data_IF_338861759395
#
_entry.id   IF_338861759395
#
_cell.length_a   1.000
_cell.length_b   1.000
_cell.length_c   1.000
_cell.angle_alpha   90.00
_cell.angle_beta   90.00
_cell.angle_gamma   90.00
#
_symmetry.space_group_name_H-M   'P 1'
#
loop_
_entity.id
_entity.type
_entity.pdbx_description
1 polymer ?
#
# COMPACT_ATOMS: atom_id res chain seq x y z
N UNK A 1 -10.30 11.96 -17.13
CA UNK A 1 -10.46 10.04 -17.23
C UNK A 1 -11.46 9.97 -16.72
N UNK A 2 -12.16 8.66 -16.76
CA UNK A 2 -13.87 7.99 -16.96
C UNK A 2 -13.02 6.74 -16.08
N UNK A 3 -14.16 6.22 -15.11
CA UNK A 3 -13.79 4.97 -14.47
C UNK A 3 -13.75 3.78 -15.48
N UNK A 4 -12.80 2.82 -15.41
CA UNK A 4 -12.64 1.84 -15.87
C UNK A 4 -13.57 0.67 -15.37
N UNK A 5 -14.50 -0.27 -16.08
CA UNK A 5 -15.39 -1.08 -15.52
C UNK A 5 -15.84 -1.97 -15.89
N UNK A 6 -16.26 -3.28 -15.48
CA UNK A 6 -16.62 -4.56 -16.05
C UNK A 6 -15.62 -5.86 -16.53
N UNK A 7 -14.18 -5.03 -16.46
CA UNK A 7 -13.16 -5.81 -17.01
C UNK A 7 -12.87 -7.15 -15.62
N UNK A 8 -12.45 -8.36 -16.19
CA UNK A 8 -11.98 -9.66 -15.58
C UNK A 8 -10.52 -9.35 -15.09
N UNK A 9 -10.09 -9.22 -16.09
CA UNK A 9 -8.30 -8.72 -15.81
C UNK A 9 -7.98 -7.46 -16.20
N UNK A 10 -7.03 -7.22 -15.44
CA UNK A 10 -6.43 -5.62 -16.21
C UNK A 10 -4.42 -6.11 -16.17
N UNK A 11 -4.24 -5.68 -17.44
CA UNK A 11 -2.37 -5.91 -17.19
C UNK A 11 -1.97 -4.33 -17.64
N UNK A 12 -1.37 -4.05 -17.33
CA UNK A 12 -0.03 -2.68 -18.24
C UNK A 12 1.28 -2.60 -17.99
N UNK A 13 1.69 -2.72 -18.68
CA UNK A 13 3.19 -3.06 -18.76
C UNK A 13 3.74 -2.27 -19.05
N UNK A 14 3.78 -0.81 -19.24
CA UNK A 14 4.06 0.41 -19.69
C UNK A 14 3.69 1.44 -17.75
N UNK A 15 4.80 2.62 -18.29
CA UNK A 15 4.22 3.55 -17.30
C UNK A 15 2.62 4.15 -17.11
N UNK A 16 2.07 3.73 -16.12
CA UNK A 16 0.49 4.07 -16.23
C UNK A 16 -0.04 5.86 -15.43
N UNK A 17 -0.75 6.24 -15.70
CA UNK A 17 -1.62 7.21 -14.69
C UNK A 17 -2.56 6.69 -14.47
N UNK A 18 -2.60 6.75 -13.14
CA UNK A 18 -4.72 6.27 -12.74
C UNK A 18 -4.97 7.74 -12.59
N UNK A 19 -5.46 8.64 -13.02
CA UNK A 19 -6.27 9.23 -12.99
C UNK A 19 -7.66 8.96 -12.92
N UNK A 20 -8.59 8.07 -12.72
CA UNK A 20 -10.02 7.57 -12.45
C UNK A 20 -9.74 6.23 -11.75
N UNK A 21 -10.44 5.73 -10.71
CA UNK A 21 -11.06 4.55 -10.50
C UNK A 21 -11.08 3.30 -11.40
N UNK A 22 -10.43 2.34 -11.52
CA UNK A 22 -10.32 0.99 -11.75
C UNK A 22 -11.16 -0.30 -11.09
N UNK A 23 -12.40 -0.87 -11.37
CA UNK A 23 -12.77 -1.70 -11.06
C UNK A 23 -13.01 -3.52 -12.33
N UNK A 24 -12.45 -4.33 -11.73
CA UNK A 24 -12.25 -6.06 -11.88
C UNK A 24 -12.96 -6.51 -11.25
N UNK A 25 -13.31 -7.56 -11.94
CA UNK A 25 -13.86 -8.93 -11.18
C UNK A 25 -12.38 -10.00 -10.84
N UNK A 26 -11.37 -9.45 -10.93
CA UNK A 26 -9.76 -10.20 -10.95
C UNK A 26 -8.84 -9.58 -11.02
N UNK A 27 -7.59 -10.21 -11.31
CA UNK A 27 -6.05 -9.51 -10.75
C UNK A 27 -6.15 -8.07 -11.58
N UNK A 28 -5.81 -7.21 -10.73
CA UNK A 28 -4.92 -5.68 -11.62
C UNK A 28 -3.44 -5.55 -12.14
N UNK A 29 -2.97 -5.84 -13.02
CA UNK A 29 -1.27 -6.15 -12.64
C UNK A 29 -0.90 -4.69 -13.59
N UNK A 30 0.18 -4.22 -12.61
CA UNK A 30 0.58 -2.53 -12.89
C UNK A 30 2.05 -3.22 -13.28
N UNK A 31 2.66 -3.72 -13.97
CA UNK A 31 4.25 -4.17 -14.13
C UNK A 31 5.63 -2.40 -14.30
N UNK A 32 4.72 -1.35 -15.10
CA UNK A 32 5.71 -0.29 -15.11
C UNK A 32 5.26 0.27 -13.85
N UNK A 33 5.96 1.77 -13.74
CA UNK A 33 5.71 2.70 -13.28
C UNK A 33 4.46 3.41 -12.87
N UNK A 34 3.73 3.58 -11.60
CA UNK A 34 2.26 4.16 -11.43
C UNK A 34 2.15 4.98 -10.96
N UNK A 35 1.84 6.90 -11.79
CA UNK A 35 1.54 7.58 -10.93
C UNK A 35 -0.12 7.67 -10.79
N UNK A 36 -0.54 8.02 -9.65
CA UNK A 36 -1.75 8.52 -8.70
C UNK A 36 -1.75 10.08 -9.34
N UNK A 37 -3.02 10.38 -10.08
CA UNK A 37 -2.84 12.12 -10.49
C UNK A 37 -4.02 12.52 -9.97
N UNK A 38 -5.07 11.47 -9.34
CA UNK A 38 -6.20 12.12 -8.26
C UNK A 38 -6.70 11.02 -7.26
N UNK A 39 -7.48 11.51 -6.36
CA UNK A 39 -7.93 9.64 -5.49
C UNK A 39 -8.09 9.05 -6.13
N UNK A 40 -7.59 7.80 -6.47
CA UNK A 40 -7.99 6.65 -6.98
C UNK A 40 -8.72 5.41 -5.82
N UNK A 41 -9.45 4.64 -6.39
CA UNK A 41 -9.81 3.75 -5.80
C UNK A 41 -9.32 2.59 -6.98
N UNK A 42 -8.90 1.18 -6.71
CA UNK A 42 -8.86 -0.14 -7.37
C UNK A 42 -9.73 -1.23 -6.80
N UNK A 43 -11.03 -1.75 -7.52
CA UNK A 43 -11.45 -2.07 -6.71
C UNK A 43 -11.70 -3.49 -7.98
N UNK A 44 -10.66 -4.86 -6.59
CA UNK A 44 -10.64 -5.82 -7.31
C UNK A 44 -11.68 -6.71 -6.60
N UNK A 45 -12.74 -6.89 -7.21
CA UNK A 45 -14.49 -7.46 -6.72
C UNK A 45 -13.60 -8.69 -6.72
N UNK A 46 -14.02 -9.70 -5.19
CA UNK A 46 -13.86 -10.61 -4.54
C UNK A 46 -12.45 -11.04 -3.88
N UNK A 47 -12.07 -9.85 -3.71
CA UNK A 47 -10.42 -9.59 -3.07
C UNK A 47 -9.32 -10.47 -3.80
N UNK A 48 -9.32 -9.95 -5.04
CA UNK A 48 -8.61 -10.26 -6.18
C UNK A 48 -7.06 -9.62 -6.02
N UNK A 49 -5.88 -10.10 -6.75
CA UNK A 49 -4.72 -9.12 -6.17
C UNK A 49 -4.79 -8.20 -7.12
N UNK A 50 -4.52 -7.19 -6.36
CA UNK A 50 -3.62 -5.69 -7.52
C UNK A 50 -2.37 -5.98 -6.93
N UNK A 51 -1.11 -6.06 -8.08
CA UNK A 51 -0.16 -6.24 -8.42
C UNK A 51 0.77 -4.90 -8.70
N UNK A 52 1.67 -4.44 -7.89
CA UNK A 52 2.83 -3.38 -8.74
C UNK A 52 4.13 -3.54 -8.54
N UNK A 53 4.40 -3.79 -9.77
CA UNK A 53 5.58 -4.33 -9.82
C UNK A 53 6.88 -3.70 -9.70
N UNK A 54 6.49 -1.97 -9.76
CA UNK A 54 7.75 -0.88 -9.95
C UNK A 54 6.85 0.04 -8.65
N UNK A 55 7.22 1.40 -8.78
CA UNK A 55 6.96 2.48 -8.26
C UNK A 55 5.27 2.72 -8.46
N UNK A 56 4.65 3.42 -7.59
CA UNK A 56 3.51 3.87 -7.30
C UNK A 56 3.87 4.92 -6.56
N UNK A 57 3.46 6.54 -7.03
CA UNK A 57 4.06 7.87 -6.38
C UNK A 57 2.32 9.04 -7.13
N UNK A 58 2.41 9.76 -6.11
CA UNK A 58 1.37 10.56 -6.82
C UNK A 58 1.76 11.35 -7.49
N UNK A 59 1.15 12.48 -8.20
CA UNK A 59 1.51 13.43 -8.93
C UNK A 59 2.32 14.96 -7.99
N UNK A 60 3.78 15.27 -8.29
CA UNK A 60 4.55 16.33 -7.84
C UNK A 60 3.53 17.45 -7.16
N UNK A 61 3.99 17.69 -5.94
CA UNK A 61 3.01 18.44 -4.65
C UNK A 61 1.19 18.53 -4.46
N UNK A 62 1.23 17.15 -5.21
CA UNK A 62 -0.39 16.69 -4.61
C UNK A 62 -0.48 15.58 -4.26
N UNK A 63 -0.49 15.29 -2.81
CA UNK A 63 -0.55 13.96 -1.89
C UNK A 63 -1.65 13.19 -2.23
N UNK A 64 -2.09 12.24 -3.33
CA UNK A 64 -3.17 11.83 -3.56
C UNK A 64 -3.59 10.37 -3.40
N UNK A 65 -4.62 10.11 -2.91
CA UNK A 65 -4.90 8.91 -1.99
C UNK A 65 -4.92 7.46 -2.86
N UNK A 66 -4.48 6.55 -2.45
CA UNK A 66 -4.61 4.97 -2.98
C UNK A 66 -5.20 4.07 -1.99
N UNK A 67 -6.84 3.51 -2.52
CA UNK A 67 -7.51 2.56 -2.31
C UNK A 67 -7.43 1.98 -2.54
N UNK A 68 -7.47 0.87 -2.66
CA UNK A 68 -7.27 -0.93 -2.56
C UNK A 68 -8.45 -1.75 -1.80
N UNK A 69 -9.16 -2.14 -2.53
CA UNK A 69 -10.42 -2.91 -2.32
C UNK A 69 -10.28 -4.49 -2.73
N UNK A 70 -9.74 -5.15 -1.90
CA UNK A 70 -8.82 -6.27 -2.46
C UNK A 70 -7.47 -6.67 -2.26
N UNK A 71 -7.05 -7.57 -2.46
CA UNK A 71 -5.97 -7.97 -1.67
C UNK A 71 -4.47 -7.28 -2.34
N UNK A 72 -3.33 -7.10 -1.78
CA UNK A 72 -2.35 -6.23 -2.80
C UNK A 72 -0.99 -6.91 -2.94
N UNK A 73 -0.23 -6.16 -3.62
CA UNK A 73 1.76 -6.60 -3.52
C UNK A 73 2.19 -5.45 -3.84
N UNK A 74 2.98 -5.05 -3.39
CA UNK A 74 4.01 -3.67 -3.85
C UNK A 74 5.54 -4.03 -3.92
N UNK A 75 5.66 -4.48 -4.78
CA UNK A 75 7.13 -4.89 -4.78
C UNK A 75 8.16 -3.68 -5.42
N UNK A 76 7.53 -2.59 -5.89
CA UNK A 76 8.34 -1.33 -5.86
C UNK A 76 8.00 -0.55 -4.65
N UNK A 77 8.79 0.53 -4.53
CA UNK A 77 8.77 1.47 -3.80
C UNK A 77 7.47 2.54 -3.70
N UNK A 78 6.55 3.15 -2.76
CA UNK A 78 5.07 3.28 -2.95
C UNK A 78 5.22 5.09 -1.93
N UNK A 79 5.65 6.16 -2.80
CA UNK A 79 5.57 7.26 -2.78
C UNK A 79 6.44 8.20 -1.78
N UNK A 80 7.86 7.41 -2.08
CA UNK A 80 9.33 7.34 -1.53
C UNK A 80 9.78 8.61 -2.79
N UNK A 81 9.01 9.39 -3.32
CA UNK A 81 9.71 10.14 -4.30
C UNK A 81 9.47 11.96 -3.61
N UNK A 82 10.52 12.56 -3.91
CA UNK A 82 10.76 14.01 -2.69
C UNK A 82 9.49 14.90 -4.13
N UNK A 83 8.37 14.90 -3.16
CA UNK A 83 7.13 16.00 -3.75
C UNK A 83 6.42 15.00 -4.44
N UNK A 84 6.28 13.48 -4.08
CA UNK A 84 5.49 12.38 -4.90
C UNK A 84 4.85 11.33 -3.88
N UNK A 85 5.00 11.95 -3.23
CA UNK A 85 4.25 11.06 -2.01
C UNK A 85 2.67 10.78 -1.69
N UNK A 86 1.83 9.41 -1.42
CA UNK A 86 0.66 9.63 -1.99
C UNK A 86 0.43 10.27 -0.50
N UNK A 87 -1.09 10.41 -0.47
CA UNK A 87 -1.79 11.01 0.90
C UNK A 87 -2.02 10.24 1.89
N UNK A 88 -2.56 8.96 1.37
CA UNK A 88 -2.66 7.55 2.03
C UNK A 88 -2.96 6.89 1.49
N UNK A 89 -2.33 5.54 1.59
CA UNK A 89 -2.76 3.83 1.38
C UNK A 89 -3.62 3.52 2.27
N UNK A 90 -4.62 2.86 1.75
CA UNK A 90 -5.48 1.69 2.45
C UNK A 90 -5.92 0.65 1.59
N UNK A 91 -5.66 -0.47 2.13
CA UNK A 91 -5.81 -1.32 1.40
C UNK A 91 -6.95 -2.62 2.59
N UNK A 92 -8.22 -3.28 1.96
CA UNK A 92 -9.21 -4.00 2.85
C UNK A 92 -8.41 -5.79 2.73
N UNK A 93 -7.77 -5.62 2.08
CA UNK A 93 -7.54 -7.40 1.80
C UNK A 93 -5.90 -7.72 2.30
N UNK A 94 -4.96 -8.33 1.85
CA UNK A 94 -3.87 -9.30 2.38
C UNK A 94 -2.97 -8.37 1.84
N UNK A 95 -1.65 -8.12 2.04
CA UNK A 95 -0.91 -7.24 1.70
C UNK A 95 0.03 -7.72 1.63
N UNK A 96 1.00 -7.79 0.77
CA UNK A 96 2.62 -7.90 0.45
C UNK A 96 3.25 -6.61 0.52
N UNK A 97 4.11 -6.28 1.60
CA UNK A 97 4.64 -5.27 1.80
C UNK A 97 6.22 -5.74 1.14
N UNK A 98 6.57 -5.32 -0.15
CA UNK A 98 8.08 -5.97 -0.40
C UNK A 98 9.15 -4.57 -0.24
N UNK A 99 8.55 -3.83 0.03
CA UNK A 99 9.69 -2.13 -0.55
C UNK A 99 8.83 -1.39 0.80
N UNK A 100 9.34 -0.18 0.62
CA UNK A 100 9.09 1.14 1.65
C UNK A 100 7.71 1.62 0.86
N UNK A 101 7.20 2.07 2.24
CA UNK A 101 5.63 2.76 1.96
C UNK A 101 5.96 4.40 2.43
N UNK A 102 5.90 5.50 1.71
CA UNK A 102 5.92 6.74 2.54
C UNK A 102 4.39 7.52 2.27
N UNK A 103 3.96 8.05 3.03
CA UNK A 103 2.97 8.58 2.63
C UNK A 103 2.73 9.89 4.15
N UNK A 104 2.11 10.94 3.34
CA UNK A 104 1.82 11.96 4.07
C UNK A 104 0.50 12.03 4.70
N UNK A 105 -0.15 11.29 4.94
CA UNK A 105 -1.35 10.56 6.09
C UNK A 105 -1.27 9.58 6.76
N UNK A 106 -2.11 8.43 6.80
CA UNK A 106 -2.10 7.72 7.17
C UNK A 106 -2.09 6.02 6.25
N UNK A 107 -1.30 5.20 7.01
CA UNK A 107 -1.70 3.72 5.96
C UNK A 107 -2.17 2.90 6.73
N UNK A 108 -3.17 2.26 5.62
CA UNK A 108 -4.28 1.15 6.61
C UNK A 108 -3.97 -0.12 6.14
N UNK A 109 -3.45 -1.28 7.00
CA UNK A 109 -3.58 -2.31 6.24
C UNK A 109 -4.77 -3.38 6.96
N UNK A 110 -5.96 -3.55 6.11
CA UNK A 110 -6.94 -3.88 7.25
C UNK A 110 -6.79 -5.59 7.12
N UNK A 111 -6.31 -6.49 6.36
CA UNK A 111 -5.63 -7.70 6.01
C UNK A 111 -4.59 -8.08 6.39
N UNK A 112 -3.87 -9.47 6.48
CA UNK A 112 -2.60 -9.60 7.23
C UNK A 112 -1.62 -9.10 6.34
N UNK A 113 -0.87 -8.37 6.54
CA UNK A 113 0.07 -7.63 6.08
C UNK A 113 1.92 -8.44 6.15
N UNK A 114 2.32 -9.12 5.10
CA UNK A 114 3.08 -10.16 5.10
C UNK A 114 4.38 -9.25 4.61
N UNK A 115 5.39 -9.35 5.01
CA UNK A 115 6.49 -8.47 4.70
C UNK A 115 7.64 -9.53 3.66
N UNK A 116 7.95 -8.41 2.60
CA UNK A 116 9.11 -9.84 1.85
C UNK A 116 10.39 -9.83 1.77
N UNK A 117 10.41 -8.86 3.03
CA UNK A 117 12.15 -8.39 3.44
C UNK A 117 11.93 -7.02 4.59
N UNK A 118 13.00 -6.86 4.57
CA UNK A 118 12.91 -5.85 5.84
C UNK A 118 12.19 -4.47 4.98
N UNK A 119 11.34 -3.88 6.25
CA UNK A 119 10.47 -2.73 5.41
C UNK A 119 10.61 -1.64 6.01
N UNK A 120 10.56 -0.80 5.43
CA UNK A 120 10.71 1.11 6.34
C UNK A 120 9.00 1.81 6.16
N UNK A 121 8.59 2.31 6.32
CA UNK A 121 6.99 3.16 6.39
C UNK A 121 7.48 3.83 7.52
N UNK A 122 6.73 5.26 6.75
CA UNK A 122 6.58 6.97 6.86
C UNK A 122 5.20 7.08 6.36
N UNK A 123 4.81 7.09 7.82
CA UNK A 123 3.33 7.66 7.72
C UNK A 123 3.17 9.20 7.97
N UNK A 124 2.68 10.08 7.83
CA UNK A 124 2.36 11.58 8.17
C UNK A 124 1.32 11.52 9.65
N UNK A 125 0.73 10.25 9.61
CA UNK A 125 -0.61 10.37 11.16
C UNK A 125 -0.11 8.66 11.61
N UNK A 126 -0.21 7.59 10.84
CA UNK A 126 -0.49 6.66 11.60
C UNK A 126 -0.40 5.43 10.41
N UNK A 127 0.07 3.91 10.94
CA UNK A 127 0.40 3.03 10.17
C UNK A 127 -0.62 2.22 11.46
N UNK A 128 -1.30 1.93 10.43
CA UNK A 128 -2.51 0.68 10.96
C UNK A 128 -2.62 -0.97 10.49
N UNK A 129 -2.19 -1.40 11.10
CA UNK A 129 -2.10 -3.17 11.19
C UNK A 129 -3.53 -3.79 11.73
N UNK A 130 -4.38 -4.31 10.84
CA UNK A 130 -5.84 -4.16 11.92
C UNK A 130 -5.73 -5.87 12.02
N UNK A 131 -5.42 -6.75 10.95
CA UNK A 131 -4.59 -8.08 10.92
C UNK A 131 -3.49 -8.46 11.39
N UNK A 132 -2.58 -7.65 11.88
CA UNK A 132 -1.46 -8.01 12.35
C UNK A 132 -0.33 -7.95 11.04
N UNK A 133 1.14 -8.28 11.35
CA UNK A 133 2.17 -8.29 10.81
C UNK A 133 2.40 -10.12 10.73
N UNK A 134 3.12 -9.80 9.51
CA UNK A 134 3.98 -11.59 9.60
C UNK A 134 5.02 -11.33 8.69
N UNK A 135 6.09 -11.86 8.77
CA UNK A 135 7.53 -11.68 8.58
C UNK A 135 8.34 -13.22 8.64
N UNK A 136 9.49 -13.29 8.02
CA UNK A 136 10.60 -14.67 7.90
C UNK A 136 11.93 -14.32 8.38
N UNK A 137 12.15 -13.56 9.87
CA UNK A 137 13.60 -12.67 9.68
C UNK A 137 13.67 -11.59 8.97
N UNK A 138 12.44 -10.61 9.22
CA UNK A 138 12.39 -9.44 8.40
C UNK A 138 12.12 -8.46 9.85
N UNK A 139 13.29 -7.05 9.56
CA UNK A 139 12.99 -6.24 10.25
C UNK A 139 11.23 -4.75 9.94
N UNK A 140 10.65 -4.40 10.53
CA UNK A 140 9.70 -3.94 10.39
C UNK A 140 9.77 -2.72 11.17
N UNK A 141 10.26 -1.12 10.58
CA UNK A 141 10.78 0.02 11.20
C UNK A 141 9.59 0.90 10.58
N UNK A 142 8.89 1.52 11.76
CA UNK A 142 8.05 2.76 11.43
C UNK A 142 8.57 4.29 11.59
N UNK A 143 9.49 4.40 10.29
CA UNK A 143 10.87 5.86 10.67
C UNK A 143 9.81 7.16 10.86
N UNK A 144 8.38 7.40 10.63
CA UNK A 144 7.29 8.21 11.17
C UNK A 144 5.91 8.06 11.07
N UNK A 145 5.14 8.93 11.93
CA UNK A 145 3.99 8.51 12.39
C UNK A 145 3.78 7.50 13.33
N UNK A 146 2.76 7.11 13.88
CA UNK A 146 2.12 6.14 15.29
C UNK A 146 1.76 4.77 14.75
N UNK A 147 2.44 4.15 15.45
CA UNK A 147 1.90 2.45 14.97
C UNK A 147 0.76 2.36 15.91
N UNK A 148 -0.37 1.49 14.86
CA UNK A 148 -1.75 1.07 15.84
C UNK A 148 -1.72 -0.11 15.10
N UNK A 149 -1.66 -1.23 15.64
CA UNK A 149 -1.71 -2.86 16.27
C UNK A 149 -2.29 -3.22 16.63
N UNK A 150 -3.55 -3.80 15.98
CA UNK A 150 -4.69 -4.95 16.66
C UNK A 150 -4.54 -6.35 16.64
N UNK A 151 -3.66 -6.59 15.07
CA UNK A 151 -3.66 -7.83 15.14
C UNK A 151 -1.80 -8.57 15.51
N UNK A 152 -1.69 -9.98 15.57
CA UNK A 152 -0.39 -10.82 16.07
C UNK A 152 0.45 -10.07 15.27
N UNK A 153 1.72 -10.29 15.93
CA UNK A 153 3.32 -9.45 15.11
C UNK A 153 3.69 -11.20 15.10
N UNK A 154 4.44 -11.26 13.89
CA UNK A 154 5.04 -12.91 13.68
C UNK A 154 6.26 -12.58 13.07
N UNK A 155 6.90 -13.33 13.20
CA UNK A 155 8.57 -13.77 12.37
C UNK A 155 9.28 -12.08 12.14
N UNK A 156 9.18 -11.32 12.88
CA UNK A 156 10.40 -10.09 12.96
C UNK A 156 11.20 -10.06 13.67
N UNK A 157 11.95 -10.15 13.59
CA UNK A 157 13.36 -9.89 13.92
C UNK A 157 13.80 -8.29 14.84
N UNK A 158 13.23 -7.26 14.21
CA UNK A 158 12.81 -5.83 15.08
C UNK A 158 11.46 -5.50 14.63
N UNK A 159 10.99 -4.75 15.42
CA UNK A 159 9.70 -3.72 15.13
C UNK A 159 10.43 -2.68 16.02
N UNK A 160 10.92 -1.54 14.66
CA UNK A 160 10.90 -0.26 15.50
C UNK A 160 9.86 0.74 15.14
N UNK A 161 9.37 2.22 15.71
CA UNK A 161 8.45 3.05 15.52
C UNK A 161 9.02 4.34 16.50
N UNK A 162 9.14 5.41 16.00
CA UNK A 162 9.85 6.68 16.11
C UNK A 162 8.74 7.36 17.01
N UNK A 163 7.17 7.28 16.08
CA UNK A 163 6.10 7.59 16.83
C UNK A 163 5.74 7.07 18.45
N UNK A 164 4.52 6.96 18.59
CA UNK A 164 3.98 6.54 19.90
C UNK A 164 3.29 4.68 19.11
N UNK A 165 2.87 4.01 20.03
CA UNK A 165 2.32 2.68 19.73
C UNK A 165 1.18 2.66 20.08
N UNK A 166 -0.18 2.08 20.07
CA UNK A 166 -0.70 1.49 20.49
C UNK A 166 -1.19 0.15 20.02
N UNK A 167 -1.01 -0.56 20.73
CA UNK A 167 -1.07 -2.69 20.71
C UNK A 167 -2.41 -3.08 21.51
N UNK A 168 -3.47 -2.81 20.57
CA UNK A 168 -4.60 -3.20 21.43
C UNK A 168 -5.11 -4.62 20.51
N UNK A 169 -5.07 -5.25 20.94
CA UNK A 169 -5.44 -7.18 20.75
C UNK A 169 -6.57 -6.98 21.27
#
# INVERSE_FOLDING_TARGET
DGAATGLTTLSVAGTSDLGANVTTSGTQSYTGAVTVSTDVTLDSTGGALVLFSSTVDSTMTTANTLTIDGDAQFDGAVGVGVGTELGSVSVSGATALNNAVQTTGAQTYTGLATLGGDVDLEAGTSVQFVAGVSGSADALTISSGNLDLDGSVTGLTTLSVAGTSNLGA
#
